data_IF_343569934643
#
_entry.id   IF_343569934643
#
_cell.length_a   1.000
_cell.length_b   1.000
_cell.length_c   1.000
_cell.angle_alpha   90.00
_cell.angle_beta   90.00
_cell.angle_gamma   90.00
#
_symmetry.space_group_name_H-M   'P 1'
#
loop_
_entity.id
_entity.type
_entity.pdbx_description
1 polymer ?
#
# COMPACT_ATOMS: atom_id res chain seq x y z
N UNK A 1 18.19 21.46 -12.92
CA UNK A 1 17.02 21.60 -11.68
C UNK A 1 17.54 19.74 -11.23
N UNK A 2 17.79 19.18 -9.98
CA UNK A 2 17.39 18.02 -9.77
C UNK A 2 15.73 17.76 -8.88
N UNK A 3 15.28 16.78 -9.70
CA UNK A 3 14.25 16.23 -9.39
C UNK A 3 13.91 14.84 -9.67
N UNK A 4 12.82 14.30 -8.95
CA UNK A 4 12.79 12.59 -9.14
C UNK A 4 11.86 12.96 -10.59
N UNK A 5 11.63 11.13 -11.06
CA UNK A 5 11.93 10.98 -12.48
C UNK A 5 9.84 11.86 -12.80
N UNK A 6 9.40 11.01 -11.95
CA UNK A 6 7.87 11.39 -11.58
C UNK A 6 7.17 12.54 -11.64
N UNK A 7 8.44 13.47 -10.93
CA UNK A 7 7.65 14.88 -11.30
C UNK A 7 8.46 15.48 -12.53
N UNK A 8 7.27 15.92 -13.22
CA UNK A 8 7.40 17.11 -14.50
C UNK A 8 7.53 18.72 -13.79
N UNK A 9 8.93 19.10 -14.59
CA UNK A 9 8.33 20.73 -14.55
C UNK A 9 8.72 21.76 -15.85
N UNK A 10 7.69 22.29 -15.57
CA UNK A 10 7.88 23.10 -17.38
C UNK A 10 7.36 24.42 -17.09
N UNK A 11 8.45 25.04 -17.86
CA UNK A 11 9.67 25.05 -18.67
C UNK A 11 10.01 25.02 -17.60
N UNK A 12 11.64 24.54 -18.10
CA UNK A 12 12.95 24.16 -17.28
C UNK A 12 14.00 24.88 -16.93
N UNK A 13 13.88 25.80 -17.29
CA UNK A 13 13.71 27.49 -17.54
C UNK A 13 13.55 28.49 -18.07
N UNK A 14 13.52 29.56 -17.56
CA UNK A 14 12.70 30.78 -17.47
C UNK A 14 13.26 31.84 -17.14
N UNK A 15 12.82 33.36 -17.17
CA UNK A 15 13.24 34.74 -17.27
C UNK A 15 12.50 34.92 -16.28
N UNK A 16 12.94 36.19 -15.18
CA UNK A 16 12.11 36.99 -14.35
C UNK A 16 11.11 36.24 -13.62
N UNK A 17 9.65 36.83 -13.35
CA UNK A 17 9.08 35.96 -13.15
C UNK A 17 7.85 35.10 -13.56
N UNK A 18 8.46 34.68 -14.42
CA UNK A 18 7.76 33.40 -15.68
C UNK A 18 7.49 32.50 -14.44
N UNK A 19 6.15 32.13 -14.69
CA UNK A 19 5.58 30.83 -13.93
C UNK A 19 6.34 29.69 -14.33
N UNK A 20 6.29 29.07 -13.46
CA UNK A 20 6.52 27.55 -13.54
C UNK A 20 5.18 26.31 -13.24
N UNK A 21 5.42 25.17 -13.83
CA UNK A 21 4.41 23.92 -13.85
C UNK A 21 4.81 23.16 -13.08
N UNK A 22 4.19 22.91 -11.96
CA UNK A 22 4.94 21.42 -11.25
C UNK A 22 4.18 20.45 -11.61
N UNK A 23 3.65 18.94 -12.27
CA UNK A 23 3.11 18.53 -12.49
C UNK A 23 3.55 16.82 -11.58
N UNK A 24 2.77 16.41 -11.35
CA UNK A 24 2.64 14.79 -10.03
C UNK A 24 1.69 13.83 -10.62
N UNK A 25 1.90 12.55 -11.05
CA UNK A 25 0.77 11.52 -11.22
C UNK A 25 0.58 11.04 -9.70
N UNK A 26 -0.78 10.53 -9.82
CA UNK A 26 -1.07 10.43 -8.55
C UNK A 26 -0.43 9.00 -8.25
N UNK A 27 -0.35 9.37 -6.82
CA UNK A 27 1.42 7.88 -5.93
C UNK A 27 -0.12 6.73 -6.09
N UNK A 28 0.05 5.53 -6.34
CA UNK A 28 -0.40 4.32 -6.12
C UNK A 28 0.03 3.53 -5.21
N UNK A 29 1.70 3.61 -4.96
CA UNK A 29 2.44 2.83 -3.94
C UNK A 29 2.23 2.85 -2.42
N UNK A 30 2.64 1.70 -2.01
CA UNK A 30 2.11 2.43 -0.37
C UNK A 30 2.83 2.80 0.46
N UNK A 31 4.21 2.79 -0.22
CA UNK A 31 4.86 3.83 0.98
C UNK A 31 5.04 5.21 0.68
N UNK A 32 4.89 6.21 0.86
CA UNK A 32 5.30 7.63 1.19
C UNK A 32 6.58 7.75 0.06
N UNK A 33 6.69 8.81 -0.88
CA UNK A 33 7.47 9.33 -1.71
C UNK A 33 7.83 10.90 -1.78
N UNK A 34 8.74 11.32 -1.62
CA UNK A 34 9.13 12.67 -1.80
C UNK A 34 10.24 12.96 -3.14
N UNK A 35 10.30 14.10 -3.19
CA UNK A 35 11.25 15.37 -4.10
C UNK A 35 11.41 16.04 -3.59
N UNK A 36 12.43 16.83 -4.12
CA UNK A 36 12.81 18.16 -3.86
C UNK A 36 12.99 18.85 -5.22
N UNK A 37 12.63 19.59 -5.54
CA UNK A 37 12.51 20.38 -7.03
C UNK A 37 13.44 22.34 -6.46
N UNK A 38 14.72 22.06 -7.50
CA UNK A 38 15.78 22.71 -6.57
C UNK A 38 15.36 24.00 -7.70
N UNK A 39 14.95 25.16 -7.92
CA UNK A 39 15.03 26.40 -8.70
C UNK A 39 16.29 27.19 -8.71
N UNK A 40 17.13 27.21 -9.62
CA UNK A 40 18.65 27.94 -9.60
C UNK A 40 18.55 29.44 -9.98
N UNK A 41 18.95 30.40 -9.64
CA UNK A 41 19.41 31.51 -10.43
C UNK A 41 20.59 31.21 -11.66
N UNK A 42 20.23 31.30 -12.98
CA UNK A 42 21.28 31.53 -13.73
C UNK A 42 22.83 32.27 -13.21
N UNK A 43 22.64 32.88 -12.79
CA UNK A 43 23.97 33.56 -12.08
C UNK A 43 24.25 32.88 -10.90
N UNK A 44 24.09 31.82 -10.41
CA UNK A 44 24.28 30.84 -9.57
C UNK A 44 24.01 31.58 -8.23
N UNK A 45 24.55 32.86 -7.54
CA UNK A 45 23.95 34.13 -6.82
C UNK A 45 22.43 34.10 -5.97
N UNK A 46 22.68 33.81 -4.78
CA UNK A 46 20.77 33.46 -4.51
C UNK A 46 20.15 34.56 -5.13
N UNK A 47 18.86 34.15 -5.15
CA UNK A 47 17.76 33.42 -4.34
C UNK A 47 18.12 32.08 -5.69
N UNK A 48 18.28 30.82 -5.02
CA UNK A 48 17.98 29.53 -5.22
C UNK A 48 16.48 29.03 -4.62
N UNK A 49 15.83 28.42 -5.08
CA UNK A 49 14.46 27.93 -4.19
C UNK A 49 14.61 26.61 -4.11
N UNK A 50 14.54 25.70 -3.21
CA UNK A 50 13.66 24.43 -3.01
C UNK A 50 12.42 24.31 -2.83
N UNK A 51 11.88 23.68 -3.51
CA UNK A 51 10.14 23.28 -2.90
C UNK A 51 10.43 21.59 -2.85
N UNK A 52 9.44 21.38 -1.53
CA UNK A 52 9.67 20.05 -1.35
C UNK A 52 8.18 19.27 -1.66
N UNK A 53 8.44 18.41 -2.01
CA UNK A 53 6.87 17.31 -2.46
C UNK A 53 6.96 16.41 -1.64
N UNK A 54 6.27 15.99 -1.04
CA UNK A 54 5.94 15.18 -0.30
C UNK A 54 4.09 14.39 -0.66
N UNK A 55 3.81 13.60 -1.44
CA UNK A 55 3.04 12.47 -1.39
C UNK A 55 2.52 11.19 -0.75
N UNK A 56 1.76 11.16 0.18
CA UNK A 56 1.57 9.99 0.81
C UNK A 56 0.98 8.93 0.37
N UNK A 57 1.46 7.66 0.76
CA UNK A 57 1.12 6.56 0.33
C UNK A 57 -0.26 6.33 0.17
N UNK A 58 -1.02 5.43 -0.71
CA UNK A 58 -1.97 4.71 -1.19
C UNK A 58 -2.52 4.00 -0.01
N UNK A 59 -3.72 4.38 0.31
CA UNK A 59 -4.48 3.45 1.47
C UNK A 59 -4.23 2.23 1.54
N UNK A 60 -4.41 1.36 2.22
CA UNK A 60 -4.07 -0.52 2.40
C UNK A 60 -5.47 -0.58 2.30
N UNK A 61 -5.97 -1.61 1.30
CA UNK A 61 -7.17 -2.41 1.23
C UNK A 61 -6.55 -4.10 1.12
N UNK A 62 -7.38 -4.57 1.36
CA UNK A 62 -8.02 -6.26 1.18
C UNK A 62 -9.27 -6.15 0.60
N UNK A 63 -9.59 -7.31 -0.50
CA UNK A 63 -10.79 -7.54 -0.78
C UNK A 63 -10.99 -8.96 -1.19
N UNK A 64 -11.89 -9.66 -0.69
CA UNK A 64 -12.40 -10.86 -0.13
C UNK A 64 -12.83 -10.78 -1.54
N UNK A 65 -12.90 -12.40 -2.07
CA UNK A 65 -14.20 -12.94 -3.00
C UNK A 65 -15.04 -12.79 -2.10
N UNK A 66 -16.66 -12.17 -2.91
CA UNK A 66 -17.88 -12.45 -3.00
C UNK A 66 -18.32 -14.03 -1.92
N UNK A 67 -18.18 -14.64 -3.25
CA UNK A 67 -18.32 -16.34 -3.11
C UNK A 67 -18.25 -16.61 -1.12
N UNK A 68 -19.38 -17.24 -1.02
CA UNK A 68 -19.07 -17.67 0.44
C UNK A 68 -19.33 -19.55 -0.33
N UNK A 69 -17.94 -20.02 -0.27
CA UNK A 69 -18.09 -21.16 -0.24
C UNK A 69 -18.92 -22.18 0.76
N UNK A 70 -19.62 -22.81 0.38
CA UNK A 70 -20.40 -23.94 1.03
C UNK A 70 -19.23 -25.12 1.66
N UNK A 71 -19.39 -25.15 2.67
CA UNK A 71 -18.23 -26.69 3.42
C UNK A 71 -19.23 -27.96 2.92
N UNK A 72 -18.35 -28.66 1.87
CA UNK A 72 -18.81 -30.12 1.61
C UNK A 72 -19.34 -31.10 3.06
N UNK A 73 -20.35 -31.79 3.39
CA UNK A 73 -20.22 -33.11 3.93
C UNK A 73 -19.66 -33.99 3.72
N UNK A 74 -18.72 -34.52 3.04
CA UNK A 74 -17.91 -35.74 2.58
C UNK A 74 -16.64 -35.13 3.57
N UNK A 75 -16.13 -33.87 3.52
CA UNK A 75 -15.16 -33.53 3.53
C UNK A 75 -14.60 -32.52 2.54
N UNK A 76 -13.35 -31.99 2.12
CA UNK A 76 -12.88 -31.45 0.40
C UNK A 76 -11.57 -30.32 1.14
N UNK A 77 -11.81 -29.69 -0.28
CA UNK A 77 -10.61 -28.57 -0.54
C UNK A 77 -11.71 -27.34 -0.32
N UNK A 78 -12.17 -26.45 0.47
CA UNK A 78 -13.12 -25.07 0.29
C UNK A 78 -11.72 -23.71 0.21
N UNK A 79 -11.34 -23.28 -1.38
CA UNK A 79 -10.77 -22.08 -1.60
C UNK A 79 -11.24 -20.84 -1.06
N UNK A 80 -10.80 -19.74 -0.41
CA UNK A 80 -11.17 -18.29 0.31
C UNK A 80 -10.08 -17.51 -0.27
N UNK A 81 -10.51 -16.75 -1.53
CA UNK A 81 -9.43 -16.17 -2.52
C UNK A 81 -9.48 -14.64 -2.17
N UNK A 82 -8.49 -13.76 -2.15
CA UNK A 82 -8.40 -12.61 -1.86
C UNK A 82 -7.24 -12.05 -2.08
N UNK A 83 -7.39 -10.64 -2.33
CA UNK A 83 -6.30 -9.61 -2.67
C UNK A 83 -6.04 -8.67 -2.00
N UNK A 84 -4.48 -8.15 -1.48
CA UNK A 84 -4.36 -7.21 -0.89
C UNK A 84 -2.71 -6.42 -1.46
N UNK A 85 -3.24 -4.85 -1.76
CA UNK A 85 -1.58 -4.26 -1.51
C UNK A 85 -0.81 -3.95 -0.46
N UNK A 86 -0.66 -4.84 0.62
CA UNK A 86 0.05 -4.67 1.53
C UNK A 86 1.02 -6.29 1.95
N UNK A 87 1.90 -6.42 1.92
CA UNK A 87 2.95 -7.21 2.28
C UNK A 87 3.07 -7.70 3.78
N UNK A 88 2.47 -6.39 4.75
CA UNK A 88 2.47 -6.44 6.02
C UNK A 88 1.75 -7.21 6.62
N UNK A 89 0.12 -7.47 5.71
CA UNK A 89 -0.95 -7.86 6.12
C UNK A 89 -0.62 -9.87 6.22
N UNK A 90 -1.00 -9.87 7.46
CA UNK A 90 -0.98 -11.11 7.44
C UNK A 90 -2.48 -12.14 7.38
N UNK A 91 -2.89 -13.29 6.94
CA UNK A 91 -4.05 -14.17 6.63
C UNK A 91 -3.91 -15.01 8.30
N UNK A 92 -5.41 -15.23 8.62
CA UNK A 92 -5.37 -16.24 9.72
C UNK A 92 -6.72 -17.07 9.43
N UNK A 93 -6.59 -18.25 9.58
CA UNK A 93 -7.86 -19.04 9.34
C UNK A 93 -8.06 -19.41 11.30
N UNK A 94 -9.82 -19.47 11.27
CA UNK A 94 -10.05 -20.02 12.73
C UNK A 94 -11.73 -20.37 12.90
N UNK A 95 -12.29 -20.98 13.91
CA UNK A 95 -13.58 -20.90 14.05
C UNK A 95 -14.57 -19.65 15.01
N UNK A 96 -15.18 -19.55 15.02
CA UNK A 96 -15.92 -19.03 15.96
C UNK A 96 -16.84 -19.85 16.75
N UNK A 97 -16.92 -19.81 18.08
CA UNK A 97 -17.52 -20.74 19.15
C UNK A 97 -17.88 -19.95 20.00
N UNK A 98 -19.53 -19.90 20.36
CA UNK A 98 -20.42 -18.82 20.48
C UNK A 98 -19.39 -16.84 20.85
N UNK A 99 -18.96 -16.46 19.42
CA UNK A 99 -18.42 -15.66 19.70
C UNK A 99 -17.14 -15.55 19.55
N UNK A 100 -16.66 -16.39 20.48
CA UNK A 100 -15.08 -16.40 20.70
C UNK A 100 -13.94 -16.85 18.98
N UNK A 101 -13.33 -16.43 18.80
CA UNK A 101 -12.48 -16.77 17.60
C UNK A 101 -11.09 -17.76 18.72
N UNK A 102 -11.56 -18.87 17.66
CA UNK A 102 -10.76 -20.17 17.97
C UNK A 102 -9.57 -20.52 16.87
N UNK A 103 -8.55 -20.46 17.07
CA UNK A 103 -7.46 -20.34 15.36
C UNK A 103 -7.97 -22.21 15.61
N UNK A 104 -7.93 -22.64 14.35
CA UNK A 104 -8.06 -23.80 14.30
C UNK A 104 -7.58 -25.00 14.72
N UNK A 105 -5.70 -24.34 14.87
CA UNK A 105 -4.68 -25.58 15.48
C UNK A 105 -4.74 -25.41 17.25
N UNK A 106 -6.01 -24.78 17.86
CA UNK A 106 -6.07 -24.14 19.34
C UNK A 106 -7.47 -25.39 19.30
N UNK A 107 -7.97 -24.87 18.50
CA UNK A 107 -9.92 -26.05 18.58
C UNK A 107 -9.29 -27.81 18.58
N UNK A 108 -8.36 -28.05 17.32
CA UNK A 108 -7.87 -29.92 17.18
C UNK A 108 -7.76 -29.75 18.68
N UNK A 109 -6.79 -29.27 18.91
CA UNK A 109 -6.23 -30.00 20.44
C UNK A 109 -7.39 -29.95 21.52
N UNK A 110 -8.11 -28.67 21.54
CA UNK A 110 -8.67 -28.68 23.19
C UNK A 110 -10.02 -29.79 22.66
N UNK A 111 -10.29 -30.08 21.55
CA UNK A 111 -11.48 -30.58 21.30
C UNK A 111 -11.38 -31.86 20.57
N UNK A 112 -10.83 -31.80 19.72
CA UNK A 112 -10.24 -33.35 19.06
C UNK A 112 -9.25 -34.20 20.11
N UNK A 113 -8.69 -33.69 20.56
CA UNK A 113 -7.66 -34.41 21.34
C UNK A 113 -6.59 -34.92 20.71
N UNK A 114 -5.27 -34.89 20.82
CA UNK A 114 -3.39 -35.07 20.59
C UNK A 114 -3.87 -36.79 19.61
N UNK A 115 -4.91 -37.50 19.31
CA UNK A 115 -4.87 -38.27 19.04
C UNK A 115 -4.58 -38.58 17.06
N UNK A 116 -3.16 -37.96 17.08
CA UNK A 116 -2.35 -38.32 15.92
C UNK A 116 -1.17 -39.20 16.74
N UNK A 117 -1.23 -40.52 17.03
CA UNK A 117 -0.35 -41.69 17.30
C UNK A 117 -0.12 -42.60 16.54
#
# INVERSE_FOLDING_TARGET
MAKAAWCTVAPMSGKENAPINITLPAHTGRLVRNTTVTVTNKNGTKPSKAITINQAGAAVTTTMDATKPDVPKTGGTVVINGTSNSSKLSWRFGILIDGQYVPLMGFIRDVIGDGYG
#
